data_IF_930397229805
#
_entry.id   IF_930397229805
#
_cell.length_a   1.000
_cell.length_b   1.000
_cell.length_c   1.000
_cell.angle_alpha   90.00
_cell.angle_beta   90.00
_cell.angle_gamma   90.00
#
_symmetry.space_group_name_H-M   'P 1'
#
loop_
_entity.id
_entity.type
_entity.pdbx_description
1 polymer ?
#
# COMPACT_ATOMS: atom_id res chain seq x y z
N UNK A 1 -26.69 10.06 6.47
CA UNK A 1 -25.10 9.92 6.78
C UNK A 1 -24.18 9.13 5.96
N UNK A 2 -23.96 9.56 5.31
CA UNK A 2 -22.73 9.33 4.29
C UNK A 2 -21.55 8.35 4.52
N UNK A 3 -21.50 7.37 4.83
CA UNK A 3 -20.45 6.10 4.59
C UNK A 3 -19.34 6.88 3.76
N UNK A 4 -18.40 7.38 4.15
CA UNK A 4 -17.29 7.83 3.24
C UNK A 4 -16.07 6.40 3.89
N UNK A 5 -16.28 5.71 2.27
CA UNK A 5 -15.42 4.58 1.95
C UNK A 5 -14.41 5.50 1.39
N UNK A 6 -13.21 5.07 2.51
CA UNK A 6 -11.76 6.25 1.96
C UNK A 6 -11.03 5.04 1.31
N UNK A 7 -11.34 4.66 0.39
CA UNK A 7 -10.95 3.61 -0.73
C UNK A 7 -9.12 3.87 -0.20
N UNK A 8 -8.16 3.17 0.41
CA UNK A 8 -7.21 3.24 1.08
C UNK A 8 -6.76 2.36 -0.73
N UNK A 9 -6.72 3.48 -1.59
CA UNK A 9 -5.33 2.62 -2.88
C UNK A 9 -4.33 2.51 -2.51
N UNK A 10 -3.85 1.15 -2.34
CA UNK A 10 -2.69 0.62 -1.92
C UNK A 10 -2.27 0.57 -3.39
N UNK A 11 -1.12 1.66 -3.13
CA UNK A 11 -0.02 1.76 -4.24
C UNK A 11 1.18 1.36 -3.79
N UNK A 12 1.18 -0.23 -4.24
CA UNK A 12 1.72 -1.40 -4.02
C UNK A 12 2.80 -0.69 -4.69
N UNK A 13 3.92 -0.11 -3.57
CA UNK A 13 5.45 -0.65 -4.83
C UNK A 13 5.84 -1.57 -4.70
N UNK A 14 5.77 -1.89 -5.91
CA UNK A 14 6.23 -3.25 -6.56
C UNK A 14 7.40 -2.85 -6.41
N UNK A 15 8.12 -3.85 -5.11
CA UNK A 15 9.92 -3.98 -5.16
C UNK A 15 10.25 -5.15 -5.99
N UNK A 16 10.06 -4.70 -7.24
CA UNK A 16 10.69 -5.63 -8.15
C UNK A 16 11.71 -6.51 -7.42
N UNK A 17 11.89 -7.68 -7.10
CA UNK A 17 13.02 -8.34 -6.54
C UNK A 17 13.92 -8.75 -7.58
N UNK A 18 15.32 -7.81 -7.81
CA UNK A 18 16.25 -8.66 -8.46
C UNK A 18 16.37 -9.64 -7.87
N UNK A 19 16.73 -10.89 -9.25
CA UNK A 19 17.65 -11.80 -8.89
C UNK A 19 18.79 -11.40 -8.33
N UNK A 20 19.23 -12.04 -7.37
CA UNK A 20 20.88 -12.12 -6.71
C UNK A 20 21.43 -12.84 -7.41
N UNK A 21 22.32 -11.58 -7.91
CA UNK A 21 23.67 -12.11 -8.52
C UNK A 21 24.57 -11.86 -7.63
N UNK A 22 25.45 -12.21 -7.40
CA UNK A 22 26.64 -11.40 -6.41
C UNK A 22 26.90 -10.69 -6.15
N UNK A 23 26.02 -9.26 -6.25
CA UNK A 23 27.15 -8.10 -5.71
C UNK A 23 27.40 -7.86 -4.19
N UNK A 24 28.82 -6.85 -4.39
CA UNK A 24 28.60 -6.60 -2.86
C UNK A 24 27.35 -6.09 -2.01
N UNK A 25 26.45 -6.35 -0.90
CA UNK A 25 25.83 -5.80 -0.36
C UNK A 25 25.31 -4.29 -0.24
N UNK A 26 24.77 -3.82 -1.33
CA UNK A 26 24.37 -2.73 -1.49
C UNK A 26 23.72 -1.92 0.00
N UNK A 27 24.31 -1.41 0.66
CA UNK A 27 23.88 -0.84 1.79
C UNK A 27 21.97 -0.96 1.83
N UNK A 28 21.37 -1.17 2.77
CA UNK A 28 19.92 -1.13 3.07
C UNK A 28 19.58 0.13 3.69
N UNK A 29 18.28 0.91 3.25
CA UNK A 29 17.70 1.81 3.68
C UNK A 29 16.53 1.36 4.24
N UNK A 30 16.58 1.96 5.47
CA UNK A 30 14.65 1.66 6.28
C UNK A 30 14.25 2.65 6.48
N UNK A 31 12.86 2.85 6.44
CA UNK A 31 12.18 4.26 6.42
C UNK A 31 12.16 4.43 8.01
N UNK A 32 12.56 5.51 8.50
CA UNK A 32 12.16 5.77 10.22
C UNK A 32 10.93 6.17 10.55
N UNK A 33 10.65 7.50 9.12
CA UNK A 33 9.52 8.31 9.62
C UNK A 33 9.04 8.70 8.34
N UNK A 34 7.55 8.43 8.07
CA UNK A 34 6.72 9.07 6.97
C UNK A 34 5.52 9.84 7.45
N UNK A 35 5.73 11.15 6.93
CA UNK A 35 4.82 12.45 6.91
C UNK A 35 4.25 12.82 6.05
N UNK A 36 2.98 12.77 6.32
CA UNK A 36 1.88 13.15 5.45
C UNK A 36 1.27 14.72 5.40
N UNK A 37 1.64 15.78 5.51
CA UNK A 37 0.55 16.42 5.54
C UNK A 37 -0.18 17.49 4.74
N UNK A 38 -1.54 17.15 5.07
CA UNK A 38 -2.94 17.35 4.02
C UNK A 38 -2.86 19.39 4.20
N UNK A 39 -2.76 20.17 3.69
CA UNK A 39 -2.75 21.45 3.42
C UNK A 39 -4.26 22.00 3.99
N UNK A 40 -4.36 22.98 4.54
CA UNK A 40 -6.05 23.48 4.68
C UNK A 40 -6.30 23.92 3.22
N UNK A 41 -7.18 23.59 3.29
CA UNK A 41 -8.40 24.14 2.40
C UNK A 41 -9.63 25.04 3.08
N UNK A 42 -10.47 25.64 1.80
CA UNK A 42 -11.63 26.46 2.14
C UNK A 42 -12.46 25.52 3.10
N UNK A 43 -12.98 24.62 2.72
CA UNK A 43 -13.77 23.17 3.20
C UNK A 43 -13.13 22.33 4.34
N UNK A 44 -11.90 22.50 4.54
CA UNK A 44 -10.97 21.39 5.06
C UNK A 44 -9.83 21.91 5.94
N UNK A 45 -9.94 21.66 7.43
CA UNK A 45 -8.71 21.69 8.48
C UNK A 45 -7.67 21.38 7.99
N UNK A 46 -6.34 21.65 7.85
CA UNK A 46 -5.18 20.93 7.30
C UNK A 46 -4.94 19.71 8.70
N UNK A 47 -4.34 18.62 8.46
CA UNK A 47 -4.00 17.33 9.20
C UNK A 47 -3.00 16.98 8.45
N UNK A 48 -1.92 16.66 9.48
CA UNK A 48 -0.79 16.06 9.89
C UNK A 48 -0.85 14.53 10.03
N UNK A 49 -0.17 13.68 9.01
CA UNK A 49 -0.23 11.77 10.03
C UNK A 49 1.29 11.98 9.75
N UNK A 50 1.70 11.30 11.24
CA UNK A 50 2.94 10.89 10.74
C UNK A 50 3.53 9.36 11.37
N UNK A 51 4.04 8.63 10.45
CA UNK A 51 4.27 7.14 10.59
C UNK A 51 6.05 7.17 11.40
N UNK A 52 6.35 6.41 12.11
CA UNK A 52 7.80 5.92 13.09
C UNK A 52 7.50 4.80 13.07
N UNK A 53 8.64 4.31 12.82
CA UNK A 53 9.32 2.80 12.25
C UNK A 53 10.23 3.12 13.63
N UNK A 54 10.26 1.45 14.12
CA UNK A 54 11.55 1.62 14.94
C UNK A 54 12.26 -0.45 14.24
N UNK A 55 13.51 -0.73 14.14
CA UNK A 55 13.75 -2.12 13.96
C UNK A 55 14.93 -2.08 14.86
N UNK A 56 14.46 -4.08 14.86
CA UNK A 56 15.39 -5.03 15.37
C UNK A 56 16.91 -4.93 15.29
N UNK A 57 18.14 -4.95 15.88
CA UNK A 57 19.29 -4.90 15.48
C UNK A 57 19.72 -6.03 14.53
N UNK A 58 18.52 -6.72 13.69
CA UNK A 58 18.80 -7.53 12.75
C UNK A 58 17.97 -6.91 11.24
N UNK A 59 17.67 -5.19 11.45
CA UNK A 59 16.84 -4.47 10.67
C UNK A 59 15.14 -5.07 10.32
N UNK A 60 14.79 -6.01 11.23
CA UNK A 60 13.37 -6.22 10.84
C UNK A 60 12.85 -5.65 12.20
N UNK A 61 11.17 -4.82 11.34
CA UNK A 61 10.35 -3.92 12.24
C UNK A 61 9.80 -4.45 13.36
N UNK A 62 9.76 -4.03 14.43
CA UNK A 62 9.93 -4.08 15.86
C UNK A 62 8.69 -3.15 16.15
N UNK A 63 8.10 -1.88 15.94
CA UNK A 63 7.37 -1.49 16.21
C UNK A 63 6.80 -0.18 15.25
N UNK A 64 5.89 0.33 15.30
CA UNK A 64 4.95 1.27 14.39
C UNK A 64 4.36 2.17 15.44
N UNK A 65 4.55 3.16 15.21
CA UNK A 65 3.13 4.55 15.87
C UNK A 65 2.83 5.13 14.86
N UNK A 66 1.46 5.81 14.63
CA UNK A 66 1.12 6.37 13.79
C UNK A 66 0.42 7.49 14.60
N UNK A 67 0.96 8.64 14.78
CA UNK A 67 0.60 10.18 14.64
C UNK A 67 -0.79 10.92 13.96
N UNK A 68 -1.78 11.34 14.32
CA UNK A 68 -2.35 12.11 13.58
C UNK A 68 -2.90 13.43 14.22
N UNK A 69 -2.10 14.23 13.72
CA UNK A 69 -1.89 15.98 14.35
C UNK A 69 -1.02 16.25 16.01
N UNK A 70 0.10 15.13 15.74
CA UNK A 70 0.98 15.28 16.53
C UNK A 70 0.16 14.30 17.80
N UNK A 71 -1.05 13.59 17.95
CA UNK A 71 -1.46 12.84 18.77
C UNK A 71 -1.49 11.26 17.94
N UNK A 72 -1.00 10.04 19.12
CA UNK A 72 -0.39 8.82 18.98
C UNK A 72 -2.22 8.45 18.20
N UNK A 73 -2.63 7.53 17.62
CA UNK A 73 -3.49 7.29 17.56
C UNK A 73 -4.07 5.47 17.03
N UNK A 74 -2.48 4.67 16.95
CA UNK A 74 -2.49 3.72 16.76
C UNK A 74 -1.03 3.37 16.90
N UNK A 75 -0.75 2.39 17.58
CA UNK A 75 0.86 1.35 17.78
C UNK A 75 0.63 0.07 17.39
N UNK A 76 1.93 -0.13 16.31
CA UNK A 76 1.68 -2.03 16.38
C UNK A 76 2.88 -2.07 16.94
N UNK A 77 2.97 -3.36 17.66
CA UNK A 77 4.06 -4.15 18.09
C UNK A 77 3.73 -5.79 18.16
N UNK A 78 4.52 -6.20 19.12
CA UNK A 78 4.53 -7.75 19.50
C UNK A 78 4.67 -8.75 18.16
N UNK A 79 5.89 -7.65 16.67
CA UNK A 79 6.26 -8.72 15.82
C UNK A 79 7.33 -9.84 16.18
N UNK A 80 6.59 -10.95 15.42
CA UNK A 80 7.02 -12.10 15.31
C UNK A 80 7.40 -12.13 13.55
N UNK A 81 9.15 -12.96 13.61
CA UNK A 81 9.80 -12.89 12.37
C UNK A 81 9.63 -14.19 12.41
N UNK A 82 9.95 -14.62 10.94
CA UNK A 82 10.71 -16.25 11.13
C UNK A 82 12.78 -15.92 10.61
N UNK A 83 13.05 -17.20 10.23
CA UNK A 83 14.69 -17.60 10.64
C UNK A 83 14.96 -16.36 9.09
N UNK A 84 13.95 -15.74 8.48
CA UNK A 84 14.63 -14.97 7.14
C UNK A 84 14.19 -13.64 7.13
N UNK A 85 13.06 -12.81 8.60
CA UNK A 85 13.17 -11.54 9.07
C UNK A 85 11.59 -11.71 8.17
N UNK A 86 10.86 -12.31 8.01
CA UNK A 86 9.29 -12.21 6.90
C UNK A 86 8.56 -11.78 8.70
N UNK A 87 7.71 -10.50 8.31
CA UNK A 87 6.62 -10.92 9.50
C UNK A 87 5.36 -11.99 9.65
N UNK A 88 5.90 -12.95 10.37
CA UNK A 88 4.54 -13.40 10.97
C UNK A 88 3.52 -13.40 11.64
N UNK A 89 3.57 -12.16 12.81
CA UNK A 89 2.86 -11.60 13.27
C UNK A 89 3.10 -10.14 13.59
N UNK A 90 1.83 -9.81 14.06
CA UNK A 90 1.47 -8.18 14.92
C UNK A 90 0.45 -7.69 15.59
N UNK A 91 0.76 -7.07 16.11
CA UNK A 91 -0.94 -6.58 16.75
C UNK A 91 -0.68 -5.12 17.02
N UNK A 92 -1.71 -4.28 16.74
CA UNK A 92 -2.00 -3.17 16.85
C UNK A 92 -3.21 -2.52 17.92
N UNK A 93 -3.01 -1.89 19.04
CA UNK A 93 -3.58 -1.32 19.74
C UNK A 93 -3.73 0.29 19.78
N UNK A 94 -4.52 0.84 20.30
CA UNK A 94 -4.96 1.74 20.41
C UNK A 94 -4.10 2.79 21.72
N UNK A 95 -3.96 3.97 21.70
CA UNK A 95 -3.34 4.88 22.59
C UNK A 95 -3.67 4.85 24.29
N UNK A 96 -4.40 4.11 24.58
CA UNK A 96 -4.69 3.76 25.77
C UNK A 96 -4.53 1.81 26.33
N UNK A 97 -3.59 1.82 25.32
CA UNK A 97 -3.41 0.49 25.04
C UNK A 97 -4.52 -0.71 25.10
N UNK A 98 -5.53 -0.57 24.55
CA UNK A 98 -6.32 -1.97 24.50
C UNK A 98 -6.01 -2.10 22.93
N UNK A 99 -6.01 -3.87 22.97
CA UNK A 99 -5.62 -4.42 21.67
C UNK A 99 -6.88 -4.20 20.67
N UNK A 100 -6.52 -3.85 19.31
CA UNK A 100 -7.79 -3.68 18.53
C UNK A 100 -7.73 -4.45 17.22
N UNK A 101 -6.20 -4.62 17.25
CA UNK A 101 -6.39 -5.80 16.21
C UNK A 101 -4.99 -7.13 15.96
N UNK A 102 -5.32 -8.07 15.72
CA UNK A 102 -4.59 -8.98 15.27
C UNK A 102 -4.05 -9.20 14.11
N UNK A 103 -2.87 -9.54 13.38
CA UNK A 103 -2.54 -9.58 11.79
C UNK A 103 -1.61 -10.98 11.75
N UNK A 104 -1.96 -11.80 11.05
CA UNK A 104 -1.30 -13.24 10.56
C UNK A 104 -0.61 -13.36 9.36
N UNK A 105 0.02 -14.14 9.35
CA UNK A 105 1.10 -14.23 7.99
C UNK A 105 1.31 -15.85 7.61
N UNK A 106 1.15 -16.15 6.64
CA UNK A 106 1.80 -17.79 6.25
C UNK A 106 2.38 -17.14 4.74
N UNK A 107 3.51 -18.11 4.27
CA UNK A 107 4.16 -17.74 3.52
C UNK A 107 4.88 -19.16 2.76
N UNK A 108 4.86 -18.86 2.05
CA UNK A 108 5.22 -20.23 0.57
C UNK A 108 6.86 -20.23 0.69
N UNK A 109 7.34 -21.62 0.73
CA UNK A 109 8.97 -21.63 0.17
C UNK A 109 9.67 -20.97 -0.33
N UNK A 110 8.70 -20.41 -2.07
CA UNK A 110 9.73 -19.02 -2.47
C UNK A 110 9.74 -18.07 -1.62
N UNK A 111 9.14 -18.08 -0.51
CA UNK A 111 8.43 -16.45 0.69
C UNK A 111 7.49 -15.83 -0.15
N UNK A 112 6.55 -15.65 -0.69
CA UNK A 112 5.06 -15.45 -1.05
C UNK A 112 4.37 -15.93 0.38
N UNK A 113 3.73 -14.49 0.27
CA UNK A 113 2.41 -14.39 1.24
C UNK A 113 1.29 -16.10 0.71
N UNK A 114 1.21 -16.48 1.27
CA UNK A 114 -0.09 -17.21 1.08
C UNK A 114 -1.15 -17.01 1.59
N UNK A 115 -1.23 -16.67 2.84
CA UNK A 115 -2.41 -16.35 3.63
C UNK A 115 -2.29 -14.77 4.40
N UNK A 116 -2.91 -14.13 4.61
CA UNK A 116 -3.09 -13.06 5.07
C UNK A 116 -4.37 -13.05 6.29
N UNK A 117 -4.02 -13.13 7.34
CA UNK A 117 -5.13 -13.55 8.68
C UNK A 117 -5.45 -12.70 9.99
N UNK A 118 -6.47 -11.15 9.39
CA UNK A 118 -6.58 -10.06 10.00
C UNK A 118 -8.29 -10.44 11.06
N UNK A 119 -7.84 -9.76 12.50
CA UNK A 119 -9.05 -10.00 13.29
C UNK A 119 -8.98 -8.30 13.73
N UNK A 120 -10.00 -8.42 13.77
CA UNK A 120 -10.15 -6.87 14.09
C UNK A 120 -11.05 -7.11 15.91
N UNK A 121 -10.52 -6.60 16.64
CA UNK A 121 -11.42 -6.79 18.27
C UNK A 121 -12.39 -5.33 18.40
N UNK A 122 -13.50 -5.89 19.06
CA UNK A 122 -14.58 -4.80 19.61
C UNK A 122 -13.39 -3.87 20.29
N UNK A 123 -13.99 -2.70 20.07
CA UNK A 123 -13.69 -1.46 20.91
C UNK A 123 -14.59 -0.73 21.48
N UNK A 124 -15.69 -0.72 22.81
CA UNK A 124 -16.39 -0.26 22.89
C UNK A 124 -16.94 1.32 22.82
N UNK A 125 -15.57 2.30 22.64
CA UNK A 125 -15.63 3.19 22.79
C UNK A 125 -15.44 4.24 20.98
N UNK A 126 -14.99 3.51 19.97
CA UNK A 126 -14.56 3.75 18.67
C UNK A 126 -15.75 3.92 17.79
N UNK A 127 -16.27 3.06 17.93
CA UNK A 127 -17.38 3.32 16.61
C UNK A 127 -16.94 2.10 15.72
N UNK A 128 -16.16 1.47 16.26
CA UNK A 128 -15.58 0.31 15.54
C UNK A 128 -16.32 -1.06 16.01
N UNK A 129 -17.30 -1.58 15.37
CA UNK A 129 -17.77 -2.98 15.68
C UNK A 129 -18.03 -3.29 16.95
N UNK A 130 -19.34 -3.73 17.47
CA UNK A 130 -19.38 -4.42 18.61
C UNK A 130 -19.63 -5.57 18.41
N UNK A 131 -19.05 -6.24 17.47
CA UNK A 131 -18.45 -7.94 17.24
C UNK A 131 -17.01 -7.79 16.49
N UNK A 132 -16.58 -8.63 16.51
CA UNK A 132 -14.75 -9.41 16.11
C UNK A 132 -15.82 -9.83 14.79
N UNK A 133 -15.04 -8.86 13.82
CA UNK A 133 -14.62 -9.26 12.12
C UNK A 133 -12.96 -9.81 11.97
N UNK A 134 -13.09 -10.93 11.50
CA UNK A 134 -11.83 -11.50 10.64
C UNK A 134 -12.09 -11.72 9.15
N UNK A 135 -11.13 -10.87 8.89
CA UNK A 135 -10.53 -10.94 7.52
C UNK A 135 -9.91 -11.94 7.18
N UNK A 136 -10.10 -12.59 6.32
CA UNK A 136 -9.31 -13.83 5.78
C UNK A 136 -8.95 -13.60 3.88
N UNK A 137 -7.52 -13.38 3.95
CA UNK A 137 -7.09 -13.42 2.08
C UNK A 137 -6.37 -14.21 1.76
N UNK A 138 -6.49 -15.12 0.98
CA UNK A 138 -5.70 -16.32 -0.01
C UNK A 138 -5.28 -16.02 -0.91
N UNK A 139 -4.04 -16.34 -1.14
CA UNK A 139 -3.32 -15.71 -2.40
C UNK A 139 -3.03 -17.35 -3.23
N UNK A 140 -2.71 -16.95 -4.63
CA UNK A 140 -2.50 -18.46 -5.38
C UNK A 140 -2.04 -18.11 -6.23
N UNK A 141 -0.72 -18.94 -6.63
CA UNK A 141 0.47 -18.34 -7.65
C UNK A 141 0.82 -19.54 -8.67
N UNK A 142 1.38 -18.97 -9.72
CA UNK A 142 2.27 -20.06 -10.93
C UNK A 142 2.98 -20.90 -10.63
N UNK A 143 3.74 -21.54 -11.29
CA UNK A 143 5.29 -21.91 -11.49
C UNK A 143 6.27 -20.81 -11.69
N UNK A 144 5.70 -19.73 -12.00
CA UNK A 144 6.62 -18.39 -11.87
C UNK A 144 6.76 -17.51 -10.48
N UNK A 145 5.74 -17.85 -9.53
CA UNK A 145 5.31 -17.33 -8.41
C UNK A 145 5.18 -15.83 -8.56
N UNK A 146 3.85 -15.83 -9.85
CA UNK A 146 2.58 -14.47 -10.23
C UNK A 146 1.56 -15.16 -9.52
N UNK A 147 1.18 -14.50 -8.83
CA UNK A 147 -0.25 -14.19 -8.43
C UNK A 147 -1.01 -14.36 -9.24
N UNK A 148 -2.27 -15.42 -9.40
CA UNK A 148 -3.32 -15.60 -10.25
C UNK A 148 -4.51 -15.78 -9.73
N UNK A 149 -4.66 -15.21 -8.54
CA UNK A 149 -5.94 -15.30 -7.60
C UNK A 149 -5.97 -15.01 -6.53
N UNK A 150 -6.23 -14.31 -5.95
CA UNK A 150 -6.71 -13.56 -4.76
C UNK A 150 -8.36 -13.54 -4.11
N UNK A 151 -8.00 -14.58 -2.88
CA UNK A 151 -9.77 -14.64 -2.45
C UNK A 151 -10.31 -14.24 -0.80
N UNK A 152 -10.62 -13.25 -0.34
CA UNK A 152 -10.61 -12.33 0.30
C UNK A 152 -12.31 -12.66 0.98
N UNK A 153 -12.38 -13.30 2.23
CA UNK A 153 -13.60 -13.67 3.32
C UNK A 153 -13.79 -12.56 3.79
N UNK A 154 -14.82 -11.99 4.61
CA UNK A 154 -15.22 -11.72 6.16
C UNK A 154 -16.19 -12.64 6.95
N UNK A 155 -15.69 -12.76 7.76
CA UNK A 155 -16.65 -13.96 8.54
C UNK A 155 -17.25 -15.11 8.42
N UNK A 156 -15.86 -15.60 7.38
CA UNK A 156 -16.26 -16.92 6.64
C UNK A 156 -16.67 -16.90 4.91
N UNK A 157 -17.25 -15.82 5.11
CA UNK A 157 -18.07 -15.36 3.61
C UNK A 157 -17.75 -14.88 2.57
N UNK A 158 -17.52 -15.49 1.53
CA UNK A 158 -16.56 -14.80 0.34
C UNK A 158 -17.11 -13.08 0.13
N UNK A 159 -16.08 -12.07 0.27
CA UNK A 159 -16.11 -10.96 0.05
C UNK A 159 -16.23 -10.46 -1.20
N UNK A 160 -14.94 -10.96 -1.84
CA UNK A 160 -14.61 -10.57 -3.24
C UNK A 160 -13.36 -11.64 -3.56
N UNK A 161 -13.21 -11.70 -5.02
CA UNK A 161 -12.00 -12.65 -5.49
C UNK A 161 -11.52 -11.73 -6.52
N UNK A 162 -10.02 -11.38 -6.66
CA UNK A 162 -9.34 -11.20 -7.50
C UNK A 162 -8.57 -12.47 -8.80
N UNK A 163 -9.09 -12.05 -10.01
CA UNK A 163 -9.07 -12.97 -10.78
C UNK A 163 -8.57 -12.54 -11.87
N UNK A 164 -8.35 -12.89 -13.02
CA UNK A 164 -7.89 -12.92 -14.57
C UNK A 164 -6.77 -12.06 -14.95
N UNK A 165 -5.85 -12.53 -14.11
CA UNK A 165 -4.37 -11.62 -14.08
C UNK A 165 -3.85 -11.99 -15.60
N UNK A 166 -3.45 -10.82 -15.57
CA UNK A 166 -2.42 -11.02 -17.21
C UNK A 166 -0.97 -10.50 -17.08
N UNK A 167 -0.10 -11.26 -17.56
CA UNK A 167 1.55 -10.51 -17.34
C UNK A 167 1.89 -10.39 -18.61
N UNK A 168 2.69 -9.68 -18.84
CA UNK A 168 3.54 -9.69 -20.15
C UNK A 168 4.69 -10.65 -20.06
N UNK A 169 5.62 -10.88 -20.70
CA UNK A 169 6.73 -11.59 -20.95
C UNK A 169 7.87 -11.46 -20.00
N UNK A 170 8.12 -10.77 -19.45
CA UNK A 170 8.50 -9.54 -18.19
C UNK A 170 8.67 -10.02 -16.91
N UNK A 171 7.38 -10.51 -16.79
CA UNK A 171 6.51 -10.75 -15.80
C UNK A 171 5.63 -9.64 -15.05
N UNK A 172 5.45 -8.47 -16.08
CA UNK A 172 4.84 -7.17 -14.92
C UNK A 172 3.13 -7.49 -15.52
N UNK A 173 2.34 -6.93 -14.65
CA UNK A 173 1.17 -7.07 -14.59
C UNK A 173 0.52 -6.16 -15.05
N UNK A 174 -0.57 -6.88 -16.21
CA UNK A 174 -1.44 -5.72 -17.06
C UNK A 174 -2.78 -5.99 -16.48
N UNK A 175 -3.27 -6.72 -16.32
CA UNK A 175 -4.76 -6.99 -15.91
C UNK A 175 -4.77 -7.38 -14.71
N UNK A 176 -6.09 -6.88 -13.83
CA UNK A 176 -7.11 -7.77 -12.61
C UNK A 176 -7.97 -7.57 -12.63
N UNK A 177 -8.94 -8.27 -12.47
CA UNK A 177 -10.38 -8.41 -12.25
C UNK A 177 -11.03 -8.64 -11.00
N UNK A 178 -11.36 -7.58 -10.20
CA UNK A 178 -12.42 -7.87 -8.80
C UNK A 178 -13.71 -8.14 -9.29
N UNK A 179 -13.98 -9.53 -8.22
CA UNK A 179 -15.34 -9.72 -8.98
C UNK A 179 -15.98 -9.83 -7.69
N UNK A 180 -17.18 -9.77 -7.32
CA UNK A 180 -18.00 -10.73 -6.33
C UNK A 180 -18.28 -12.25 -5.86
N UNK A 181 -18.56 -12.22 -4.93
CA UNK A 181 -18.92 -13.91 -4.74
C UNK A 181 -20.04 -14.83 -5.80
N UNK A 182 -20.55 -13.74 -6.89
CA UNK A 182 -21.37 -14.43 -7.80
C UNK A 182 -20.87 -14.09 -8.84
N UNK A 183 -19.79 -13.82 -8.92
CA UNK A 183 -18.11 -13.67 -10.29
C UNK A 183 -19.30 -12.73 -11.46
N UNK A 184 -20.03 -10.91 -10.65
CA UNK A 184 -19.88 -9.97 -11.21
C UNK A 184 -19.17 -9.02 -11.04
N UNK A 185 -17.96 -8.49 -12.09
CA UNK A 185 -17.01 -7.43 -12.39
C UNK A 185 -17.17 -6.06 -11.02
N UNK A 186 -16.66 -6.16 -10.13
CA UNK A 186 -16.69 -4.87 -9.64
C UNK A 186 -16.04 -4.37 -9.64
N UNK A 187 -14.10 -4.16 -9.94
CA UNK A 187 -13.20 -3.06 -9.99
C UNK A 187 -12.33 -4.11 -11.74
N UNK A 188 -11.66 -3.13 -12.35
CA UNK A 188 -11.35 -3.72 -13.13
C UNK A 188 -9.58 -2.68 -13.22
N UNK A 189 -8.38 -3.41 -12.83
CA UNK A 189 -7.36 -2.79 -12.82
C UNK A 189 -6.66 -3.19 -14.50
N UNK A 190 -6.18 -1.92 -15.11
CA UNK A 190 -5.21 -2.19 -15.81
C UNK A 190 -3.92 -1.86 -16.37
N UNK A 191 -2.70 -2.09 -16.65
CA UNK A 191 -1.36 -1.04 -16.91
C UNK A 191 -0.56 -1.79 -18.21
N UNK A 192 0.22 -0.57 -18.18
CA UNK A 192 0.98 -0.17 -19.39
C UNK A 192 2.61 -0.32 -18.74
N UNK A 193 3.38 -0.47 -19.80
CA UNK A 193 5.19 -0.21 -19.30
C UNK A 193 6.21 0.26 -20.39
N UNK A 194 6.72 0.77 -19.80
CA UNK A 194 7.83 1.52 -21.13
C UNK A 194 8.88 0.41 -21.29
N UNK A 195 9.62 0.70 -22.32
CA UNK A 195 10.72 -0.42 -22.86
C UNK A 195 12.36 -0.89 -21.38
N UNK A 196 11.69 -0.13 -20.26
CA UNK A 196 12.62 -0.43 -18.98
C UNK A 196 11.99 -0.98 -18.01
N UNK A 197 10.66 -1.32 -18.56
CA UNK A 197 9.85 -2.22 -17.61
C UNK A 197 9.31 -1.07 -16.50
N UNK A 198 9.13 0.02 -16.66
CA UNK A 198 8.56 1.13 -16.01
C UNK A 198 7.01 1.22 -16.06
N UNK A 199 6.22 0.98 -15.09
CA UNK A 199 4.70 1.61 -15.34
C UNK A 199 4.86 2.83 -15.90
N UNK A 200 3.83 2.93 -16.95
CA UNK A 200 3.93 4.12 -17.97
C UNK A 200 2.17 4.73 -17.79
N UNK A 201 1.39 3.83 -17.45
CA UNK A 201 0.02 3.98 -17.78
C UNK A 201 -0.76 2.85 -16.70
N UNK A 202 -1.71 3.39 -15.64
CA UNK A 202 -2.69 2.34 -14.87
C UNK A 202 -3.77 3.52 -15.06
N UNK A 203 -4.73 2.30 -15.22
CA UNK A 203 -6.11 2.64 -15.30
C UNK A 203 -6.95 1.52 -13.74
N UNK A 204 -7.73 2.30 -13.40
CA UNK A 204 -8.73 1.37 -12.49
C UNK A 204 -10.61 1.64 -12.53
N UNK A 205 -11.08 0.71 -13.18
CA UNK A 205 -12.45 1.23 -13.49
C UNK A 205 -13.26 0.44 -11.81
N UNK A 206 -14.14 1.45 -11.99
CA UNK A 206 -15.09 0.46 -10.59
C UNK A 206 -16.74 0.55 -11.42
N UNK A 207 -17.14 -0.54 -10.99
CA UNK A 207 -18.22 -0.84 -11.33
C UNK A 207 -19.59 -0.86 -10.45
N UNK A 208 -18.84 -0.06 -9.36
CA UNK A 208 -19.70 -0.23 -7.78
C UNK A 208 -21.12 0.86 -8.02
N UNK A 209 -21.51 0.52 -8.60
CA UNK A 209 -23.16 1.77 -8.85
C UNK A 209 -22.63 2.40 -9.67
N UNK A 210 -22.24 3.79 -10.41
CA UNK A 210 -22.19 4.40 -11.42
C UNK A 210 -20.61 3.87 -12.02
N UNK A 211 -20.18 3.94 -12.93
CA UNK A 211 -18.90 3.31 -13.30
C UNK A 211 -18.28 4.85 -13.46
N UNK A 212 -17.07 4.22 -12.83
CA UNK A 212 -15.86 5.33 -12.55
C UNK A 212 -14.81 4.79 -12.82
N UNK A 213 -13.66 5.82 -13.72
CA UNK A 213 -12.72 5.27 -14.14
C UNK A 213 -11.47 6.47 -13.33
N UNK A 214 -10.26 6.08 -12.80
CA UNK A 214 -9.03 6.34 -12.47
C UNK A 214 -8.03 5.97 -13.24
N UNK A 215 -7.33 6.61 -13.98
CA UNK A 215 -6.12 6.44 -14.21
C UNK A 215 -4.79 7.69 -13.97
N UNK A 216 -4.07 6.74 -13.70
CA UNK A 216 -2.27 7.60 -13.61
C UNK A 216 -1.41 7.49 -14.45
N UNK A 217 -0.67 8.53 -15.20
CA UNK A 217 0.56 8.58 -15.68
C UNK A 217 1.48 8.73 -15.33
N UNK A 218 3.37 8.18 -15.44
CA UNK A 218 4.12 8.30 -14.34
C UNK A 218 5.33 8.70 -15.58
N UNK A 219 5.81 9.59 -15.03
CA UNK A 219 7.55 9.48 -15.73
C UNK A 219 8.41 9.86 -15.08
N UNK A 220 9.56 9.36 -15.81
CA UNK A 220 10.83 9.32 -14.87
C UNK A 220 11.76 9.61 -15.58
N UNK A 221 12.94 10.48 -14.95
CA UNK A 221 14.30 10.83 -15.12
C UNK A 221 15.08 9.68 -15.87
N UNK A 222 15.93 10.47 -16.35
CA UNK A 222 17.21 9.56 -16.76
C UNK A 222 18.05 8.43 -16.02
N UNK A 223 17.57 8.64 -14.65
CA UNK A 223 18.02 7.47 -14.01
C UNK A 223 16.82 6.32 -13.74
N UNK A 224 16.37 6.82 -14.17
CA UNK A 224 14.29 5.98 -13.70
C UNK A 224 13.98 6.34 -12.44
N UNK A 225 14.22 7.74 -11.72
CA UNK A 225 13.48 7.84 -10.85
C UNK A 225 11.93 8.56 -10.91
N UNK A 226 11.18 7.96 -10.52
CA UNK A 226 9.60 9.06 -10.26
C UNK A 226 9.47 10.59 -10.50
N UNK A 227 8.97 11.46 -11.33
CA UNK A 227 9.40 12.44 -10.99
C UNK A 227 8.26 13.31 -11.44
N UNK A 228 6.83 12.87 -12.01
CA UNK A 228 5.87 13.12 -11.88
C UNK A 228 4.31 11.73 -12.53
N UNK A 229 3.96 12.00 -11.52
CA UNK A 229 2.46 11.07 -11.49
C UNK A 229 1.59 12.70 -11.94
N UNK A 230 0.63 11.76 -12.52
CA UNK A 230 -0.79 12.56 -12.47
C UNK A 230 -2.11 11.66 -12.67
N UNK A 231 -3.27 11.81 -12.36
CA UNK A 231 -4.37 11.65 -11.65
C UNK A 231 -5.28 11.82 -12.70
N UNK A 232 -5.86 11.43 -13.31
CA UNK A 232 -7.43 11.58 -14.27
C UNK A 232 -8.44 10.58 -13.65
N UNK A 233 -9.49 11.45 -13.13
CA UNK A 233 -10.65 11.13 -12.66
C UNK A 233 -11.75 10.72 -13.97
N UNK A 234 -12.72 9.68 -14.94
CA UNK A 234 -13.40 10.09 -15.72
C UNK A 234 -12.88 11.01 -16.89
N UNK A 235 -11.63 10.93 -17.29
CA UNK A 235 -10.63 11.40 -18.41
C UNK A 235 -10.50 12.84 -18.34
N UNK A 236 -10.91 13.40 -16.62
CA UNK A 236 -10.52 14.95 -16.39
C UNK A 236 -9.48 14.71 -15.06
N UNK A 237 -8.39 15.96 -15.33
CA UNK A 237 -7.30 15.90 -14.50
C UNK A 237 -8.24 16.10 -12.69
N UNK A 238 -7.27 15.32 -12.33
CA UNK A 238 -7.62 15.08 -10.60
C UNK A 238 -6.87 15.57 -9.52
N UNK A 239 -5.52 14.92 -9.57
CA UNK A 239 -4.33 15.30 -8.94
C UNK A 239 -3.43 15.25 -9.65
N UNK A 240 -2.24 16.19 -9.23
CA UNK A 240 -0.59 16.04 -9.77
C UNK A 240 0.47 15.62 -9.08
N UNK A 241 1.48 14.79 -8.76
CA UNK A 241 2.49 14.06 -7.76
C UNK A 241 3.54 14.78 -8.44
N UNK A 242 4.12 15.76 -7.94
CA UNK A 242 5.63 15.94 -8.01
C UNK A 242 7.11 16.70 -7.44
N UNK A 243 7.52 17.08 -7.48
CA UNK A 243 8.55 17.88 -6.64
C UNK A 243 9.51 16.94 -6.00
N UNK A 244 9.69 15.71 -6.68
CA UNK A 244 10.50 14.77 -6.29
C UNK A 244 11.32 14.93 -6.09
N UNK A 245 12.50 14.73 -4.58
CA UNK A 245 13.35 14.96 -4.43
C UNK A 245 14.41 13.89 -3.66
N UNK A 246 15.56 13.31 -4.49
CA UNK A 246 16.47 11.92 -3.93
C UNK A 246 17.42 11.99 -3.29
N UNK A 247 17.61 11.45 -2.71
CA UNK A 247 19.10 11.07 -1.99
C UNK A 247 19.76 10.48 -2.83
N UNK A 248 21.33 10.63 -2.60
CA UNK A 248 22.49 10.00 -3.27
C UNK A 248 22.21 8.62 -3.85
N UNK A 249 21.24 8.08 -2.72
CA UNK A 249 21.25 6.79 -2.77
C UNK A 249 19.98 6.32 -3.50
N UNK A 250 19.25 7.00 -4.22
CA UNK A 250 17.65 7.15 -4.87
C UNK A 250 16.64 7.16 -3.92
N UNK A 251 17.01 7.31 -2.54
CA UNK A 251 15.91 6.76 -1.56
C UNK A 251 15.00 8.65 -1.51
N UNK A 252 13.55 8.30 -1.90
CA UNK A 252 12.45 9.17 -1.84
C UNK A 252 12.99 10.47 -0.84
N UNK A 253 12.96 11.66 -0.41
CA UNK A 253 13.36 12.21 0.71
C UNK A 253 11.82 12.98 0.73
N UNK A 254 11.12 13.76 -0.41
CA UNK A 254 9.64 14.20 -0.06
C UNK A 254 9.17 14.52 -1.94
N UNK A 255 7.99 14.67 -1.63
CA UNK A 255 7.29 15.01 -3.08
C UNK A 255 5.91 16.16 -2.74
N UNK A 256 5.48 16.64 -3.56
CA UNK A 256 4.26 17.20 -3.23
C UNK A 256 3.14 16.65 -3.94
N UNK A 257 1.85 16.72 -3.76
CA UNK A 257 0.40 16.65 -4.23
C UNK A 257 0.08 17.98 -4.84
N UNK A 258 -0.33 18.46 -5.71
CA UNK A 258 -1.09 19.17 -6.53
C UNK A 258 -2.62 19.15 -6.73
N UNK A 259 -4.05 19.93 -6.68
CA UNK A 259 -4.93 20.10 -7.14
C UNK A 259 -4.82 20.53 -8.48
N UNK A 260 -6.20 20.26 -9.12
CA UNK A 260 -6.60 21.00 -10.50
C UNK A 260 -5.76 22.49 -10.97
N UNK A 261 -6.01 23.13 -9.52
CA UNK A 261 -5.81 24.62 -9.41
C UNK A 261 -4.79 25.09 -9.78
N UNK A 262 -3.51 23.61 -9.41
CA UNK A 262 -2.18 24.03 -9.31
C UNK A 262 -1.67 24.46 -8.00
N UNK A 263 -2.53 24.21 -6.72
CA UNK A 263 -1.89 24.64 -5.22
C UNK A 263 -1.57 23.27 -5.04
N UNK A 264 -0.62 23.81 -3.69
CA UNK A 264 -0.41 22.31 -3.34
C UNK A 264 -1.17 21.68 -1.81
N UNK A 265 -1.63 20.47 -2.46
CA UNK A 265 -2.87 19.92 -0.97
C UNK A 265 -1.83 19.33 -0.26
N UNK A 266 -1.12 18.46 -0.46
CA UNK A 266 -0.74 17.62 -0.11
C UNK A 266 1.45 17.74 0.14
N UNK A 267 1.50 17.41 0.99
CA UNK A 267 3.47 17.44 1.05
C UNK A 267 3.55 15.95 2.02
N UNK A 268 4.49 15.33 1.32
CA UNK A 268 4.99 13.83 1.60
C UNK A 268 6.61 14.09 2.11
N UNK A 269 7.50 13.89 3.35
CA UNK A 269 8.51 13.35 3.88
C UNK A 269 8.73 12.60 4.18
N UNK A 270 10.06 11.82 3.85
CA UNK A 270 10.93 10.51 4.22
C UNK A 270 11.72 11.09 4.96
N UNK A 271 12.21 9.70 5.72
CA UNK A 271 13.27 10.22 6.71
C UNK A 271 14.06 8.64 6.80
N UNK A 272 14.95 8.13 6.99
CA UNK A 272 15.72 6.88 6.27
C UNK A 272 16.83 6.73 7.07
N UNK A 273 17.02 5.30 8.09
CA UNK A 273 18.20 4.28 8.49
C UNK A 273 19.09 3.81 7.57
N UNK A 274 20.33 4.10 7.25
CA UNK A 274 21.17 3.37 7.23
C UNK A 274 21.26 1.88 7.41
N UNK A 275 21.31 0.80 7.04
CA UNK A 275 21.76 -0.06 7.98
C UNK A 275 23.02 -0.86 6.71
N UNK A 276 24.38 -1.00 7.52
CA UNK A 276 25.14 -1.34 7.14
C UNK A 276 25.42 -3.09 6.89
#
# INVERSE_FOLDING_TARGET
>A
MQKFITLLVFVCAICSCEKSDNKPSQPRYLVLTRTVKMLPTEYQKGREMKEVYTYNDFGYEDSFILYVDGENVEQRKNYKHDELGRVLHWEAFTPDGRKGLTMDYTYSASGKILVEDKVFLPIAESGYGAETDHYLTQYTYDEQDREIQQLSYLNDEVLGVHTNYKYDNSGNLLLVHDVDKDGQLKMKYEATYNGAGKIEESTVTSYLGLEMTTTWKYSYDSKGYLILEEEYQDGKPAHVLKDHKYDEAGNLLSCNSYGVDGVVCTEYHYTYQRID
#
